data_IF_266937102565
#
_entry.id   IF_266937102565
#
_cell.length_a   1.000
_cell.length_b   1.000
_cell.length_c   1.000
_cell.angle_alpha   90.00
_cell.angle_beta   90.00
_cell.angle_gamma   90.00
#
_symmetry.space_group_name_H-M   'P 1'
#
loop_
_entity.id
_entity.type
_entity.pdbx_description
1 polymer ?
#
# COMPACT_ATOMS: atom_id res chain seq x y z
N UNK A 1 50.89 -4.58 13.93
CA UNK A 1 49.93 -5.65 13.22
C UNK A 1 48.49 -5.96 13.53
N UNK A 2 47.95 -5.63 14.84
CA UNK A 2 46.97 -5.98 15.28
C UNK A 2 45.81 -4.86 15.10
N UNK A 3 46.31 -3.76 15.01
CA UNK A 3 45.06 -2.71 14.58
C UNK A 3 44.76 -2.69 13.09
N UNK A 4 45.56 -3.23 11.98
CA UNK A 4 45.30 -2.92 11.25
C UNK A 4 44.05 -4.51 10.71
N UNK A 5 44.60 -5.68 11.23
CA UNK A 5 43.43 -6.46 11.27
C UNK A 5 42.40 -6.67 11.68
N UNK A 6 42.05 -5.45 12.62
CA UNK A 6 40.91 -4.89 13.15
C UNK A 6 39.84 -3.79 12.38
N UNK A 7 40.84 -3.07 12.02
CA UNK A 7 39.88 -2.05 10.97
C UNK A 7 39.71 -3.16 9.27
N UNK A 8 40.40 -3.90 9.23
CA UNK A 8 39.66 -4.70 8.01
C UNK A 8 38.45 -5.74 8.34
N UNK A 9 38.48 -5.92 9.43
CA UNK A 9 37.14 -6.78 9.91
C UNK A 9 36.02 -6.09 10.39
N UNK A 10 36.42 -4.42 10.66
CA UNK A 10 35.24 -3.85 10.81
C UNK A 10 34.70 -3.43 9.23
N UNK A 11 35.82 -2.81 8.80
CA UNK A 11 35.43 -2.86 7.31
C UNK A 11 34.23 -3.53 6.54
N UNK A 12 34.99 -4.77 6.50
CA UNK A 12 34.19 -6.44 6.12
C UNK A 12 32.73 -6.28 6.63
N UNK A 13 32.44 -6.58 8.03
CA UNK A 13 31.45 -6.33 8.41
C UNK A 13 30.51 -5.31 7.72
N UNK A 14 31.08 -4.27 8.27
CA UNK A 14 30.13 -2.46 7.54
C UNK A 14 29.75 -3.00 6.21
N UNK A 15 30.61 -3.67 5.52
CA UNK A 15 30.39 -3.59 4.02
C UNK A 15 29.35 -4.97 3.99
N UNK A 16 29.38 -6.02 4.73
CA UNK A 16 28.75 -6.69 4.01
C UNK A 16 26.91 -6.53 5.11
N UNK A 17 27.22 -5.63 6.37
CA UNK A 17 25.88 -5.07 6.99
C UNK A 17 25.20 -4.27 5.87
N UNK A 18 25.91 -3.27 4.68
CA UNK A 18 25.05 -2.55 3.93
C UNK A 18 24.75 -2.96 2.40
N UNK A 19 25.22 -4.85 2.71
CA UNK A 19 24.41 -4.88 1.61
C UNK A 19 23.18 -5.84 1.49
N UNK A 20 22.82 -5.54 3.04
CA UNK A 20 21.80 -6.21 3.50
C UNK A 20 20.15 -5.73 3.75
N UNK A 21 20.67 -3.74 3.27
CA UNK A 21 19.78 -3.24 3.53
C UNK A 21 18.16 -3.51 2.15
N UNK A 22 17.25 -3.76 2.83
CA UNK A 22 16.06 -4.25 1.75
C UNK A 22 16.65 -2.30 0.58
N UNK A 23 16.87 -2.38 -0.16
CA UNK A 23 16.07 -0.51 -1.19
C UNK A 23 14.49 -0.42 -0.72
N UNK A 24 15.01 0.89 -0.35
CA UNK A 24 13.52 1.42 -0.37
C UNK A 24 12.43 1.41 -1.61
N UNK A 25 11.43 0.13 -1.69
CA UNK A 25 10.90 -0.05 -2.68
C UNK A 25 9.89 0.61 -2.70
N UNK A 26 9.83 1.71 -3.85
CA UNK A 26 8.86 2.54 -4.25
C UNK A 26 7.84 1.29 -5.06
N UNK A 27 6.73 0.82 -4.43
CA UNK A 27 5.88 0.04 -4.53
C UNK A 27 5.29 0.42 -5.64
N UNK A 28 5.55 0.14 -6.87
CA UNK A 28 4.85 0.86 -8.27
C UNK A 28 3.89 -0.38 -8.53
N UNK A 29 2.62 0.01 -8.53
CA UNK A 29 1.11 -0.96 -9.24
C UNK A 29 1.38 -1.10 -10.26
N UNK A 30 1.25 -2.61 -10.90
CA UNK A 30 0.87 -2.89 -11.86
C UNK A 30 0.31 -4.01 -12.04
N UNK A 31 -0.84 -3.66 -13.18
CA UNK A 31 -1.78 -4.78 -13.85
C UNK A 31 -1.19 -6.24 -14.21
N UNK A 32 -1.25 -7.34 -13.16
CA UNK A 32 -0.89 -8.51 -13.84
C UNK A 32 0.86 -9.00 -13.23
N UNK A 33 0.83 -7.95 -12.20
CA UNK A 33 1.80 -7.85 -11.71
C UNK A 33 2.83 -9.36 -10.84
N UNK A 34 1.56 -10.80 -10.62
CA UNK A 34 1.85 -12.20 -10.44
C UNK A 34 1.71 -12.76 -11.48
N UNK A 35 1.52 -12.15 -12.81
CA UNK A 35 1.85 -13.00 -13.86
C UNK A 35 3.04 -14.24 -14.38
N UNK A 36 4.32 -13.67 -13.77
CA UNK A 36 5.34 -14.69 -13.89
C UNK A 36 5.31 -15.67 -12.76
N UNK A 37 5.05 -15.30 -11.28
CA UNK A 37 5.38 -15.57 -9.74
C UNK A 37 4.18 -16.86 -9.38
N UNK A 38 2.99 -16.26 -9.36
CA UNK A 38 1.96 -16.75 -9.64
C UNK A 38 0.70 -16.59 -10.26
N UNK A 39 0.75 -17.62 -11.61
CA UNK A 39 -0.37 -16.43 -12.98
C UNK A 39 -1.77 -16.59 -12.24
N UNK A 40 -2.41 -17.42 -11.13
CA UNK A 40 -3.58 -18.17 -10.97
C UNK A 40 -3.72 -17.52 -9.50
N UNK A 41 -2.98 -16.30 -8.86
CA UNK A 41 -3.55 -14.98 -8.37
C UNK A 41 -4.85 -14.81 -7.97
N UNK A 42 -4.88 -13.75 -9.29
CA UNK A 42 -6.11 -13.15 -9.26
C UNK A 42 -7.62 -14.10 -9.75
N UNK A 43 -7.03 -15.42 -10.01
CA UNK A 43 -7.95 -16.14 -10.70
C UNK A 43 -8.79 -16.45 -9.17
N UNK A 44 -7.43 -17.62 -8.46
CA UNK A 44 -7.90 -18.04 -6.95
C UNK A 44 -8.82 -16.91 -6.12
N UNK A 45 -8.08 -15.78 -6.12
CA UNK A 45 -8.59 -14.78 -5.19
C UNK A 45 -10.47 -14.05 -5.78
N UNK A 46 -10.44 -14.60 -6.89
CA UNK A 46 -11.75 -14.28 -7.62
C UNK A 46 -12.78 -15.30 -7.18
N UNK A 47 -12.39 -16.48 -7.67
CA UNK A 47 -12.92 -17.78 -7.25
C UNK A 47 -13.55 -17.69 -5.33
N UNK A 48 -12.58 -17.65 -4.40
CA UNK A 48 -12.71 -17.57 -3.16
C UNK A 48 -13.41 -16.18 -2.65
N UNK A 49 -13.88 -14.94 -3.29
CA UNK A 49 -14.57 -14.24 -3.13
C UNK A 49 -16.09 -14.87 -3.53
N UNK A 50 -16.00 -15.26 -5.00
CA UNK A 50 -17.66 -15.24 -5.70
C UNK A 50 -17.93 -16.39 -4.42
N UNK A 51 -17.43 -17.38 -3.92
CA UNK A 51 -17.83 -18.71 -3.30
C UNK A 51 -18.40 -18.13 -2.10
N UNK A 52 -17.54 -17.29 -1.09
CA UNK A 52 -17.89 -16.66 0.04
C UNK A 52 -19.50 -15.34 -0.14
N UNK A 53 -19.45 -14.98 -1.32
CA UNK A 53 -20.20 -14.24 -1.81
C UNK A 53 -21.87 -14.77 -2.30
N UNK A 54 -21.49 -15.83 -2.79
CA UNK A 54 -22.58 -16.85 -3.02
C UNK A 54 -23.12 -17.62 -1.57
N UNK A 55 -22.35 -17.65 -0.51
CA UNK A 55 -23.10 -17.82 0.75
C UNK A 55 -23.54 -17.30 1.76
N UNK A 56 -22.47 -15.79 1.47
CA UNK A 56 -23.30 -14.61 2.31
C UNK A 56 -22.66 -13.19 1.26
N UNK A 57 -24.01 -12.54 0.82
CA UNK A 57 -23.80 -11.45 0.20
C UNK A 57 -23.10 -9.60 1.08
N UNK A 58 -23.13 -10.28 2.16
CA UNK A 58 -22.91 -9.10 3.23
C UNK A 58 -21.17 -8.76 2.78
N UNK A 59 -20.37 -10.35 2.49
CA UNK A 59 -18.89 -10.62 2.30
C UNK A 59 -18.37 -9.21 1.28
N UNK A 60 -18.65 -8.86 0.23
CA UNK A 60 -18.95 -8.13 -0.95
C UNK A 60 -18.32 -6.40 0.17
N UNK A 61 -19.31 -5.91 0.47
CA UNK A 61 -19.27 -5.00 1.31
C UNK A 61 -18.05 -4.81 2.47
N UNK A 62 -18.40 -6.18 2.93
CA UNK A 62 -16.96 -6.21 4.58
C UNK A 62 -15.54 -5.91 3.40
N UNK A 63 -15.39 -6.71 2.68
CA UNK A 63 -14.27 -6.54 2.04
C UNK A 63 -13.89 -5.18 1.71
N UNK A 64 -14.72 -4.41 0.89
CA UNK A 64 -14.37 -3.27 0.56
C UNK A 64 -14.15 -2.25 1.85
N UNK A 65 -14.72 -2.46 3.22
CA UNK A 65 -14.75 -1.67 4.17
C UNK A 65 -13.50 -2.19 4.76
N UNK A 66 -12.82 -3.30 4.82
CA UNK A 66 -11.77 -3.83 5.49
C UNK A 66 -10.64 -3.05 4.50
N UNK A 67 -10.90 -2.95 3.22
CA UNK A 67 -10.04 -2.74 2.73
C UNK A 67 -9.88 -1.01 2.46
N UNK A 68 -11.03 0.15 2.71
CA UNK A 68 -10.55 1.11 2.93
C UNK A 68 -10.70 1.52 4.60
N UNK A 69 -11.08 0.60 5.84
CA UNK A 69 -9.87 0.52 6.87
C UNK A 69 -8.79 0.32 7.16
N UNK A 70 -8.19 -0.39 6.31
CA UNK A 70 -6.09 -0.65 6.08
C UNK A 70 -5.78 0.49 5.47
N UNK A 71 -6.41 1.16 4.61
CA UNK A 71 -5.76 2.37 3.23
C UNK A 71 -6.36 3.43 3.80
N UNK A 72 -7.16 3.60 5.06
CA UNK A 72 -7.39 5.41 5.65
C UNK A 72 -6.31 5.33 6.91
N UNK A 73 -6.23 4.17 7.33
CA UNK A 73 -5.53 4.39 8.63
C UNK A 73 -4.07 4.23 7.85
N UNK A 74 -3.31 4.41 6.52
CA UNK A 74 -1.80 4.26 6.32
C UNK A 74 -1.82 5.44 5.76
N UNK A 75 -2.52 6.31 5.04
CA UNK A 75 -2.40 7.55 4.33
C UNK A 75 -1.77 8.98 5.08
N UNK A 76 -1.26 8.64 6.06
CA UNK A 76 -0.22 9.81 6.79
C UNK A 76 1.01 9.29 6.28
N UNK A 77 1.85 8.35 5.24
CA UNK A 77 2.76 8.71 4.71
C UNK A 77 2.94 7.64 2.73
N UNK A 78 2.71 8.52 2.20
CA UNK A 78 3.33 8.94 0.83
C UNK A 78 2.29 9.64 -0.70
N UNK A 79 2.65 11.16 0.19
CA UNK A 79 2.84 11.94 -0.90
C UNK A 79 3.41 13.51 -0.42
N UNK A 80 4.29 14.32 -1.13
CA UNK A 80 4.55 15.51 -1.25
C UNK A 80 3.15 16.15 -1.62
N UNK A 81 2.10 17.12 -1.28
CA UNK A 81 1.52 17.90 -1.64
C UNK A 81 1.90 18.53 -3.03
N UNK A 82 2.17 17.65 -3.90
CA UNK A 82 2.11 18.34 -5.88
C UNK A 82 0.43 18.14 -6.02
N UNK A 83 -0.24 19.78 -6.59
CA UNK A 83 -0.95 20.60 -6.37
C UNK A 83 -1.00 19.85 -7.81
N UNK A 84 -2.56 19.31 -7.86
CA UNK A 84 -3.58 19.23 -8.80
C UNK A 84 -3.38 18.68 -10.56
N UNK A 85 -3.55 18.09 -10.66
CA UNK A 85 -3.47 17.66 -12.66
C UNK A 85 -4.78 18.16 -12.97
N UNK A 86 -5.40 19.11 -14.16
CA UNK A 86 -6.35 19.85 -14.47
C UNK A 86 -7.00 18.70 -14.88
N UNK A 87 -8.23 17.85 -14.95
CA UNK A 87 -8.75 17.12 -15.59
C UNK A 87 -10.37 16.69 -15.07
N UNK A 88 -10.58 16.78 -13.83
CA UNK A 88 -11.59 16.48 -13.05
C UNK A 88 -12.96 17.46 -12.31
N UNK A 89 -13.92 17.76 -12.78
CA UNK A 89 -14.67 18.66 -12.19
C UNK A 89 -15.44 17.96 -11.39
N UNK A 90 -15.86 18.47 -10.18
CA UNK A 90 -17.11 17.80 -9.31
C UNK A 90 -16.59 16.89 -8.26
N UNK A 91 -16.48 16.96 -7.12
CA UNK A 91 -17.74 18.00 -6.09
C UNK A 91 -17.42 18.88 -5.29
N UNK A 92 -17.11 20.36 -4.95
CA UNK A 92 -16.98 20.74 -3.65
C UNK A 92 -18.23 20.61 -2.70
N UNK A 93 -18.38 19.96 -1.49
CA UNK A 93 -19.30 19.76 -0.50
C UNK A 93 -19.67 21.10 -0.34
N UNK A 94 -21.10 21.84 -0.29
CA UNK A 94 -22.05 22.93 -0.24
C UNK A 94 -22.07 22.92 1.41
N UNK A 95 -21.15 23.31 2.12
CA UNK A 95 -21.10 23.91 3.93
C UNK A 95 -21.71 25.23 3.43
N UNK A 96 -23.40 25.22 3.65
CA UNK A 96 -23.72 26.58 4.60
C UNK A 96 -25.24 25.99 5.17
N UNK A 97 -24.57 25.51 6.49
CA UNK A 97 -25.82 25.75 7.98
C UNK A 97 -25.91 27.28 8.22
N UNK A 98 -27.40 27.43 7.94
CA UNK A 98 -27.81 27.71 9.78
C UNK A 98 -28.41 26.86 10.16
N UNK A 99 -28.40 26.36 11.44
CA UNK A 99 -29.43 26.04 12.55
C UNK A 99 -30.60 26.97 12.74
N UNK A 100 -31.52 26.56 12.47
CA UNK A 100 -32.80 27.17 13.73
C UNK A 100 -32.65 26.24 14.80
N UNK A 101 -32.22 27.08 15.80
CA UNK A 101 -32.76 26.32 17.11
C UNK A 101 -34.12 26.94 17.52
N UNK A 102 -35.03 25.67 18.11
CA UNK A 102 -36.05 25.15 19.32
C UNK A 102 -36.12 24.32 19.06
#
# INVERSE_FOLDING_TARGET
>A
MAGQRVVAAVAVALGVCLLQLPAASRGQLQVGFYNTSCPNAETLVRQAVTNAFANDSGIAAGLIRLHFHDCFVRSAQSDPPTVGHPGHIGSAPSQTQPEPQL
#
